data_IF_560613738098
#
_entry.id   IF_560613738098
#
_cell.length_a   1.000
_cell.length_b   1.000
_cell.length_c   1.000
_cell.angle_alpha   90.00
_cell.angle_beta   90.00
_cell.angle_gamma   90.00
#
_symmetry.space_group_name_H-M   'P 1'
#
loop_
_entity.id
_entity.type
_entity.pdbx_description
1 polymer ?
#
# COMPACT_ATOMS: atom_id res chain seq x y z
N UNK A 1 -9.54 -18.65 5.30
CA UNK A 1 -9.63 -18.02 6.58
C UNK A 1 -8.36 -18.60 7.16
N UNK A 2 -8.02 -19.88 7.32
CA UNK A 2 -7.11 -20.60 8.15
C UNK A 2 -5.79 -20.26 7.53
N UNK A 3 -5.19 -20.60 6.48
CA UNK A 3 -4.44 -19.32 5.95
C UNK A 3 -4.04 -18.33 5.95
N UNK A 4 -4.55 -17.22 5.55
CA UNK A 4 -4.29 -16.12 6.40
C UNK A 4 -4.41 -15.66 7.56
N UNK A 5 -4.52 -16.77 8.67
CA UNK A 5 -5.21 -16.61 9.73
C UNK A 5 -2.80 -16.88 10.11
N UNK A 6 -2.61 -18.22 9.65
CA UNK A 6 -1.32 -18.40 9.72
C UNK A 6 -0.06 -17.49 9.30
N UNK A 7 -0.76 -16.95 8.29
CA UNK A 7 0.34 -16.03 7.49
C UNK A 7 0.29 -14.60 8.22
N UNK A 8 -0.77 -14.44 8.78
CA UNK A 8 -0.35 -13.36 9.79
C UNK A 8 0.33 -13.58 11.25
N UNK A 9 0.03 -14.61 11.76
CA UNK A 9 0.82 -15.31 12.98
C UNK A 9 2.36 -15.29 12.30
N UNK A 10 2.08 -16.49 11.57
CA UNK A 10 4.25 -16.63 11.21
C UNK A 10 4.81 -15.36 10.36
N UNK A 11 3.97 -14.21 10.05
CA UNK A 11 4.73 -13.36 9.67
C UNK A 11 5.14 -12.49 10.82
N UNK A 12 4.29 -12.02 11.55
CA UNK A 12 4.53 -11.53 12.77
C UNK A 12 5.31 -12.00 13.65
N UNK A 13 5.44 -13.47 14.64
CA UNK A 13 6.29 -14.02 14.90
C UNK A 13 7.90 -13.73 14.11
N UNK A 14 8.19 -14.29 13.37
CA UNK A 14 9.03 -14.08 12.27
C UNK A 14 9.83 -12.72 12.54
N UNK A 15 8.65 -12.03 12.32
CA UNK A 15 9.49 -10.39 11.93
C UNK A 15 10.07 -10.27 13.51
N UNK A 16 8.61 -10.34 14.99
CA UNK A 16 9.27 -10.18 16.15
C UNK A 16 10.74 -10.84 16.66
N UNK A 17 10.85 -12.00 15.87
CA UNK A 17 12.18 -12.51 16.50
C UNK A 17 13.24 -11.31 15.96
N UNK A 18 12.80 -11.31 14.41
CA UNK A 18 14.15 -10.67 13.62
C UNK A 18 14.34 -9.15 14.59
N UNK A 19 13.56 -8.77 14.63
CA UNK A 19 14.00 -7.59 15.89
C UNK A 19 14.12 -7.92 16.96
N UNK A 20 13.83 -8.78 17.77
CA UNK A 20 15.12 -9.53 18.96
C UNK A 20 16.09 -9.07 19.12
N UNK A 21 16.70 -10.30 17.87
CA UNK A 21 18.05 -10.27 17.34
C UNK A 21 18.71 -9.19 16.51
N UNK A 22 18.46 -8.30 16.65
CA UNK A 22 18.18 -6.93 15.80
C UNK A 22 19.82 -6.72 16.38
N UNK A 23 21.03 -6.45 14.77
CA UNK A 23 22.14 -5.65 15.91
C UNK A 23 22.12 -4.24 15.49
N UNK A 24 22.42 -3.49 16.63
CA UNK A 24 22.93 -1.56 16.67
C UNK A 24 23.72 -1.59 15.27
N UNK A 25 23.28 -0.47 14.87
CA UNK A 25 23.70 0.53 13.79
C UNK A 25 24.15 2.17 14.51
N UNK A 26 25.20 2.31 13.91
CA UNK A 26 26.18 3.77 13.76
C UNK A 26 25.56 4.84 12.69
N UNK A 27 24.98 4.08 11.96
CA UNK A 27 24.44 5.01 11.02
C UNK A 27 23.39 4.69 10.14
N UNK A 28 22.34 5.71 9.55
CA UNK A 28 21.12 5.13 8.90
C UNK A 28 19.85 6.00 10.15
N UNK A 29 18.95 5.64 9.21
CA UNK A 29 17.77 6.30 9.92
C UNK A 29 16.82 5.73 10.83
N UNK A 30 17.03 4.12 10.47
CA UNK A 30 16.40 3.22 11.87
C UNK A 30 18.08 2.72 12.88
N UNK A 31 18.32 2.79 14.02
CA UNK A 31 19.30 2.49 14.80
C UNK A 31 19.93 0.76 14.92
N UNK A 32 18.50 0.06 14.61
CA UNK A 32 18.58 -1.14 14.39
C UNK A 32 18.34 -1.90 13.53
N UNK A 33 18.88 -2.82 13.25
CA UNK A 33 18.96 -3.81 11.80
C UNK A 33 18.30 -5.20 12.37
N UNK A 34 16.98 -5.21 11.69
CA UNK A 34 16.35 -6.87 11.73
C UNK A 34 17.58 -7.95 11.33
N UNK A 35 17.33 -8.69 11.91
CA UNK A 35 17.66 -10.20 11.07
C UNK A 35 16.78 -10.86 10.16
N UNK A 36 18.00 -10.48 8.67
CA UNK A 36 18.00 -10.30 7.52
C UNK A 36 17.04 -12.09 6.89
N UNK A 37 17.68 -13.34 7.82
CA UNK A 37 17.48 -14.57 7.36
C UNK A 37 15.86 -14.71 8.15
N UNK A 38 15.27 -14.19 9.18
CA UNK A 38 14.16 -14.21 9.57
C UNK A 38 13.19 -13.37 9.07
N UNK A 39 13.35 -11.93 8.84
CA UNK A 39 12.67 -10.96 7.83
C UNK A 39 12.72 -11.76 5.97
N UNK A 40 13.46 -12.06 5.76
CA UNK A 40 13.34 -13.34 4.06
C UNK A 40 12.43 -14.29 4.41
N UNK A 41 12.36 -15.29 5.38
CA UNK A 41 11.40 -16.05 5.44
C UNK A 41 9.88 -15.56 5.76
N UNK A 42 9.93 -14.75 6.48
CA UNK A 42 8.49 -13.43 6.75
C UNK A 42 8.35 -13.24 5.36
N UNK A 43 9.04 -12.93 4.42
CA UNK A 43 8.70 -12.17 3.08
C UNK A 43 8.21 -13.55 2.22
N UNK A 44 8.98 -14.66 2.58
CA UNK A 44 8.55 -15.99 1.78
C UNK A 44 7.14 -16.52 2.74
N UNK A 45 6.57 -16.09 3.69
CA UNK A 45 5.32 -16.60 3.67
C UNK A 45 4.45 -15.86 3.28
N UNK A 46 4.60 -14.27 2.86
CA UNK A 46 3.90 -12.93 1.98
C UNK A 46 3.42 -13.66 0.87
N UNK A 47 5.05 -13.94 0.09
CA UNK A 47 4.61 -14.10 -1.15
C UNK A 47 4.34 -16.11 -1.75
N UNK A 48 4.64 -16.96 -0.66
CA UNK A 48 3.87 -17.80 -1.04
C UNK A 48 2.25 -18.16 -1.30
N UNK A 49 1.65 -17.48 0.20
CA UNK A 49 0.47 -17.34 0.37
C UNK A 49 -0.58 -16.20 -0.58
N UNK A 50 0.36 -14.87 -1.21
CA UNK A 50 -0.19 -14.13 -2.28
C UNK A 50 0.09 -14.83 -3.42
N UNK A 51 1.11 -15.39 -4.09
CA UNK A 51 1.59 -15.98 -4.86
C UNK A 51 0.85 -17.39 -5.72
N UNK A 52 0.42 -18.17 -4.83
CA UNK A 52 -0.52 -19.25 -5.27
C UNK A 52 -1.55 -19.62 -4.94
N UNK A 53 -2.18 -17.77 -4.75
CA UNK A 53 -4.10 -17.51 -4.57
C UNK A 53 -4.35 -18.18 -5.74
N UNK A 54 -5.75 -18.20 -6.06
CA UNK A 54 -6.53 -18.49 -7.17
C UNK A 54 -8.11 -17.66 -6.91
N UNK A 55 -8.31 -16.92 -6.08
CA UNK A 55 -9.74 -16.50 -6.03
C UNK A 55 -9.71 -14.95 -5.08
N UNK A 56 -8.91 -14.59 -4.54
CA UNK A 56 -8.86 -13.27 -3.84
C UNK A 56 -9.22 -11.76 -5.19
N UNK A 57 -10.08 -11.22 -4.94
CA UNK A 57 -10.10 -10.01 -5.89
C UNK A 57 -9.96 -10.15 -7.55
N UNK A 58 -9.36 -9.58 -8.20
CA UNK A 58 -8.91 -9.52 -9.87
C UNK A 58 -8.16 -10.70 -9.86
N UNK A 59 -8.05 -11.50 -9.41
CA UNK A 59 -6.87 -13.02 -9.16
C UNK A 59 -7.90 -13.43 -10.64
N UNK A 60 -8.68 -13.96 -10.37
CA UNK A 60 -9.33 -14.92 -11.41
C UNK A 60 -9.20 -14.27 -13.10
N UNK A 61 -9.77 -12.43 -13.09
CA UNK A 61 -9.92 -12.37 -14.31
C UNK A 61 -8.04 -11.95 -14.91
N UNK A 62 -7.26 -11.93 -14.12
CA UNK A 62 -5.96 -11.91 -14.87
C UNK A 62 -5.40 -13.31 -15.02
N UNK A 63 -5.66 -14.40 -14.43
CA UNK A 63 -5.30 -15.61 -14.97
C UNK A 63 -6.05 -16.03 -16.18
N UNK A 64 -7.76 -15.65 -16.55
CA UNK A 64 -8.06 -16.04 -17.73
C UNK A 64 -7.68 -15.29 -18.69
N UNK A 65 -7.64 -13.93 -18.45
CA UNK A 65 -6.91 -12.89 -19.69
C UNK A 65 -5.46 -13.51 -19.93
N UNK A 66 -4.43 -14.14 -18.96
CA UNK A 66 -2.98 -14.64 -19.61
C UNK A 66 -3.59 -16.04 -20.35
N UNK A 67 -4.36 -16.74 -19.72
CA UNK A 67 -5.03 -18.08 -21.02
C UNK A 67 -5.23 -17.57 -22.37
N UNK A 68 -6.32 -16.40 -22.27
CA UNK A 68 -6.61 -16.51 -23.64
C UNK A 68 -6.20 -15.26 -24.63
N UNK A 69 -5.54 -14.76 -24.09
CA UNK A 69 -4.94 -13.11 -24.86
C UNK A 69 -3.79 -14.08 -25.61
N UNK A 70 -3.56 -13.58 -26.76
CA UNK A 70 -2.10 -13.69 -27.46
C UNK A 70 -1.36 -12.57 -27.38
N UNK A 71 -0.24 -12.84 -26.67
CA UNK A 71 0.77 -11.75 -26.28
C UNK A 71 1.51 -11.67 -27.67
N UNK A 72 1.36 -11.01 -28.17
CA UNK A 72 2.36 -10.64 -29.78
C UNK A 72 2.60 -9.36 -29.23
N UNK A 73 3.18 -8.93 -30.53
CA UNK A 73 3.55 -7.31 -30.55
C UNK A 73 2.60 -6.17 -30.86
N UNK A 74 1.96 -7.06 -31.94
CA UNK A 74 0.57 -5.59 -32.51
C UNK A 74 -0.30 -5.97 -31.31
N UNK A 75 -0.75 -6.86 -30.55
CA UNK A 75 -1.58 -6.59 -29.43
C UNK A 75 -0.91 -5.81 -27.94
N UNK A 76 0.53 -5.94 -27.66
CA UNK A 76 1.18 -5.60 -26.59
C UNK A 76 1.22 -4.04 -27.02
N UNK A 77 1.35 -3.27 -28.18
CA UNK A 77 1.69 -1.95 -28.85
C UNK A 77 0.20 -1.31 -28.44
N UNK A 78 -0.89 -2.15 -28.81
CA UNK A 78 -2.29 -1.44 -28.34
C UNK A 78 -2.72 -1.14 -27.23
N UNK A 79 -1.66 -2.07 -26.46
CA UNK A 79 -2.29 -1.83 -24.84
C UNK A 79 -1.68 -0.73 -24.34
N UNK A 80 -2.65 -0.17 -23.27
CA UNK A 80 -2.75 1.17 -22.38
C UNK A 80 -2.06 0.29 -21.57
N UNK A 81 -1.34 -0.23 -21.28
CA UNK A 81 -0.41 -0.66 -20.28
C UNK A 81 0.62 -1.59 -20.71
N UNK A 82 1.31 -1.12 -21.32
CA UNK A 82 2.75 -1.55 -22.24
C UNK A 82 3.26 -2.47 -21.51
N UNK A 83 4.07 -1.99 -20.20
CA UNK A 83 5.02 -2.84 -19.85
C UNK A 83 4.07 -3.77 -18.62
N UNK A 84 2.96 -3.55 -18.83
CA UNK A 84 2.41 -5.40 -17.90
C UNK A 84 2.20 -6.48 -19.04
N UNK A 85 1.62 -5.85 -20.55
CA UNK A 85 1.82 -6.40 -21.77
C UNK A 85 2.91 -7.13 -21.78
N UNK A 86 4.06 -6.47 -22.09
CA UNK A 86 5.58 -7.34 -22.05
C UNK A 86 6.09 -8.21 -20.94
N UNK A 87 5.27 -7.69 -19.69
CA UNK A 87 5.53 -8.88 -18.97
C UNK A 87 4.46 -10.38 -18.94
N UNK A 88 3.44 -10.06 -18.96
CA UNK A 88 2.65 -11.30 -19.68
C UNK A 88 3.52 -11.76 -20.71
N UNK A 89 3.63 -11.16 -22.00
CA UNK A 89 3.99 -11.72 -23.31
C UNK A 89 5.74 -12.36 -23.03
N UNK A 90 6.44 -12.20 -21.87
CA UNK A 90 7.51 -12.52 -21.75
C UNK A 90 7.52 -14.22 -20.99
N UNK A 91 6.39 -13.80 -19.98
CA UNK A 91 6.08 -14.95 -19.31
C UNK A 91 5.77 -16.04 -20.00
N UNK A 92 4.60 -15.58 -21.17
CA UNK A 92 4.58 -16.92 -22.02
C UNK A 92 5.26 -17.54 -23.05
N UNK A 93 6.51 -16.66 -23.22
CA UNK A 93 7.60 -17.40 -23.68
C UNK A 93 8.09 -18.77 -22.97
N UNK A 94 7.98 -18.93 -21.45
CA UNK A 94 8.18 -20.43 -21.50
C UNK A 94 7.19 -20.55 -20.66
N UNK A 95 5.51 -20.26 -20.28
CA UNK A 95 4.70 -20.89 -19.64
C UNK A 95 3.10 -20.56 -20.21
N UNK A 96 2.39 -21.45 -20.66
CA UNK A 96 1.05 -21.67 -20.85
C UNK A 96 0.21 -20.89 -19.05
N UNK A 97 1.05 -21.34 -18.42
CA UNK A 97 0.49 -21.60 -16.56
C UNK A 97 0.09 -19.96 -16.30
N UNK A 98 -1.04 -19.75 -16.05
CA UNK A 98 -1.39 -18.31 -14.94
C UNK A 98 -1.26 -18.23 -13.79
N UNK A 99 -0.59 -19.48 -13.24
CA UNK A 99 -0.14 -19.37 -11.56
C UNK A 99 1.19 -18.42 -11.72
N UNK A 100 2.08 -18.42 -12.57
CA UNK A 100 3.18 -18.00 -12.67
C UNK A 100 3.23 -16.59 -12.96
N UNK A 101 1.78 -15.76 -13.58
CA UNK A 101 1.53 -14.44 -13.50
C UNK A 101 1.76 -13.88 -11.98
N UNK A 102 0.41 -14.37 -11.46
CA UNK A 102 0.25 -14.35 -10.00
C UNK A 102 0.89 -14.48 -9.00
N UNK A 103 1.95 -15.32 -9.23
CA UNK A 103 3.33 -15.72 -8.31
C UNK A 103 4.37 -14.54 -7.88
N UNK A 104 4.96 -14.24 -10.27
CA UNK A 104 5.82 -13.17 -9.92
C UNK A 104 5.54 -11.72 -9.59
N UNK A 105 3.99 -11.36 -10.10
CA UNK A 105 3.70 -10.37 -9.53
C UNK A 105 4.08 -10.29 -8.09
N UNK A 106 2.90 -11.09 -7.50
CA UNK A 106 3.03 -11.07 -6.15
C UNK A 106 4.92 -11.20 -5.26
N UNK A 107 5.37 -12.01 -5.70
CA UNK A 107 6.94 -11.62 -5.47
C UNK A 107 7.18 -10.97 -5.72
N UNK A 108 7.86 -9.67 -6.74
CA UNK A 108 8.08 -8.28 -6.87
C UNK A 108 7.36 -7.74 -6.20
N UNK A 109 6.27 -7.50 -5.61
CA UNK A 109 5.32 -6.25 -5.16
C UNK A 109 5.72 -6.57 -3.67
N UNK A 110 5.63 -8.08 -3.19
CA UNK A 110 6.44 -7.97 -1.64
C UNK A 110 7.35 -8.23 -1.28
N UNK A 111 8.15 -8.28 -2.17
CA UNK A 111 9.66 -8.24 -1.58
C UNK A 111 10.15 -6.35 -1.76
N UNK A 112 9.77 -5.88 -2.90
CA UNK A 112 9.67 -4.03 -3.02
C UNK A 112 9.19 -3.44 -1.82
N UNK A 113 8.24 -4.02 -1.28
CA UNK A 113 7.27 -3.20 0.14
C UNK A 113 8.13 -3.48 0.89
N UNK A 114 8.56 -4.84 1.46
CA UNK A 114 9.22 -5.53 2.72
C UNK A 114 10.68 -5.44 2.98
N UNK A 115 11.78 -4.66 1.48
CA UNK A 115 12.75 -3.97 1.34
C UNK A 115 12.73 -2.49 2.06
N UNK A 116 11.70 -1.97 1.42
CA UNK A 116 11.90 -0.48 1.90
C UNK A 116 10.72 -0.27 3.68
N UNK A 117 10.09 -1.41 3.90
CA UNK A 117 9.70 -1.57 5.59
C UNK A 117 11.02 -1.77 6.26
N UNK A 118 11.75 -2.89 5.56
CA UNK A 118 12.61 -2.94 6.33
C UNK A 118 14.15 -1.71 6.49
N UNK A 119 14.21 -0.96 5.55
CA UNK A 119 15.32 -0.06 5.47
C UNK A 119 14.46 1.87 6.67
N UNK A 120 13.01 1.62 6.72
CA UNK A 120 12.51 2.83 7.26
C UNK A 120 11.32 2.68 8.26
N UNK A 121 11.40 1.30 8.70
CA UNK A 121 10.63 0.72 10.02
C UNK A 121 11.47 0.83 11.35
N UNK A 122 11.02 1.44 12.06
CA UNK A 122 11.48 1.72 13.63
C UNK A 122 11.58 0.25 14.25
N UNK A 123 10.00 -0.17 14.21
CA UNK A 123 9.49 -1.55 14.65
C UNK A 123 8.70 -2.24 13.20
N UNK A 124 10.00 -3.31 12.53
CA UNK A 124 9.61 -3.86 11.49
C UNK A 124 8.19 -4.79 11.71
N UNK A 125 8.18 -5.25 12.84
CA UNK A 125 6.78 -6.70 13.30
C UNK A 125 5.97 -5.61 13.23
N UNK A 126 5.75 -4.70 14.00
CA UNK A 126 4.20 -3.75 13.53
C UNK A 126 3.95 -3.08 12.67
N UNK A 127 5.11 -3.09 11.36
CA UNK A 127 4.74 -2.76 9.75
C UNK A 127 4.48 -3.66 9.08
N UNK A 128 5.10 -5.21 9.02
CA UNK A 128 4.74 -6.06 9.12
C UNK A 128 3.35 -6.76 9.10
N UNK A 129 3.18 -6.83 10.44
CA UNK A 129 1.77 -6.80 10.99
C UNK A 129 0.69 -6.52 10.40
N UNK A 130 0.15 -4.70 10.78
CA UNK A 130 -0.34 -3.65 9.88
C UNK A 130 -0.52 -4.34 9.07
N UNK A 131 0.28 -4.38 8.08
CA UNK A 131 0.20 -4.54 6.37
C UNK A 131 -0.80 -6.06 6.07
N UNK A 132 -0.69 -7.12 6.69
CA UNK A 132 -1.92 -7.77 7.03
C UNK A 132 -3.09 -7.56 7.51
N UNK A 133 -2.93 -7.41 8.66
CA UNK A 133 -3.54 -6.92 9.35
C UNK A 133 -5.08 -5.96 9.13
N UNK A 134 -4.53 -4.70 8.45
CA UNK A 134 -5.14 -4.03 8.01
C UNK A 134 -6.18 -3.88 6.67
N UNK A 135 -5.48 -5.10 5.75
CA UNK A 135 -5.91 -5.31 4.45
C UNK A 135 -6.02 -5.30 3.30
N UNK A 136 -4.34 -4.24 3.78
CA UNK A 136 -3.23 -3.88 2.74
C UNK A 136 -3.11 -5.19 1.68
N UNK A 137 -2.87 -5.82 2.34
CA UNK A 137 -1.80 -7.44 2.06
C UNK A 137 -2.72 -7.98 1.04
N UNK A 138 -4.84 -7.96 1.56
CA UNK A 138 -5.10 -8.44 0.96
C UNK A 138 -5.38 -7.20 -0.47
N UNK A 139 -5.70 -6.31 -0.52
CA UNK A 139 -5.90 -5.56 -1.34
C UNK A 139 -4.35 -5.41 -2.17
N UNK A 140 -3.09 -5.72 -1.98
CA UNK A 140 -2.57 -6.20 -2.99
C UNK A 140 -2.50 -7.39 -3.72
N UNK A 141 -3.31 -8.22 -3.22
CA UNK A 141 -4.23 -9.29 -4.22
C UNK A 141 -5.00 -8.82 -4.96
N UNK A 142 -6.11 -7.68 -4.67
CA UNK A 142 -7.10 -6.98 -5.74
C UNK A 142 -6.58 -5.66 -6.34
N UNK A 143 -6.53 -5.96 -7.53
CA UNK A 143 -5.87 -4.79 -8.28
C UNK A 143 -4.42 -5.03 -8.64
N UNK A 144 -3.84 -6.47 -9.36
CA UNK A 144 -2.46 -6.85 -9.12
C UNK A 144 -1.83 -5.86 -9.84
N UNK A 145 -1.83 -5.37 -11.02
CA UNK A 145 -1.21 -4.10 -11.72
C UNK A 145 -1.03 -2.67 -10.74
N UNK A 146 -1.73 -2.34 -10.39
CA UNK A 146 -1.99 -0.88 -9.57
C UNK A 146 -1.01 -1.03 -8.32
N UNK A 147 -0.99 -2.45 -8.05
CA UNK A 147 -0.21 -2.32 -6.30
C UNK A 147 0.95 -3.03 -6.82
N UNK A 148 1.23 -3.74 -7.57
CA UNK A 148 2.84 -3.76 -8.10
C UNK A 148 3.22 -2.06 -8.93
N UNK A 149 2.80 -1.15 -9.16
CA UNK A 149 3.12 -0.20 -9.76
C UNK A 149 3.20 0.90 -8.52
N UNK A 150 2.51 0.64 -7.50
CA UNK A 150 2.62 1.32 -6.02
C UNK A 150 3.53 0.99 -5.11
N UNK A 151 4.00 -0.16 -5.15
CA UNK A 151 5.57 -1.20 -4.43
C UNK A 151 6.64 -0.98 -5.39
N UNK A 152 6.75 -0.58 -6.84
CA UNK A 152 7.89 -0.15 -7.29
C UNK A 152 8.01 1.51 -6.80
N UNK A 153 6.60 2.31 -6.64
CA UNK A 153 6.52 3.48 -6.68
C UNK A 153 7.49 3.96 -5.10
N UNK A 154 6.75 3.09 -4.28
CA UNK A 154 7.51 2.81 -2.80
C UNK A 154 8.61 2.63 -2.50
N UNK A 155 9.51 1.46 -3.48
CA UNK A 155 11.06 1.46 -3.57
C UNK A 155 11.56 2.59 -4.19
N UNK A 156 11.06 3.72 -4.37
CA UNK A 156 11.43 5.22 -4.56
C UNK A 156 11.68 5.91 -3.61
N UNK A 157 11.02 5.41 -2.54
CA UNK A 157 11.10 6.31 -1.05
C UNK A 157 12.27 7.52 -0.62
N UNK A 158 13.36 6.68 -1.27
CA UNK A 158 14.64 7.20 -0.80
C UNK A 158 15.01 8.13 -2.01
N UNK A 159 14.23 8.94 -2.86
CA UNK A 159 14.46 9.66 -4.06
C UNK A 159 13.85 10.91 -3.21
N UNK A 160 12.24 10.45 -2.80
CA UNK A 160 11.70 11.84 -1.96
C UNK A 160 12.09 12.16 -1.08
N UNK A 161 12.67 11.24 0.11
CA UNK A 161 13.52 11.77 1.03
C UNK A 161 14.69 12.72 0.99
N UNK A 162 15.24 11.84 -0.35
CA UNK A 162 16.89 12.75 -0.51
C UNK A 162 16.61 14.09 -1.71
N UNK A 163 15.07 13.82 -2.21
CA UNK A 163 14.97 15.38 -2.94
C UNK A 163 15.25 14.56 -4.67
N UNK A 164 15.76 14.14 -4.91
CA UNK A 164 15.96 13.59 -6.32
C UNK A 164 15.17 12.96 -7.40
N UNK A 165 14.45 14.24 -7.38
CA UNK A 165 13.36 14.31 -8.30
C UNK A 165 13.72 13.62 -9.94
N UNK A 166 14.61 14.18 -10.20
CA UNK A 166 14.71 13.21 -11.64
C UNK A 166 14.44 11.52 -11.94
N UNK A 167 15.53 10.89 -10.39
CA UNK A 167 15.19 9.20 -10.28
C UNK A 167 14.12 9.39 -10.22
N UNK A 168 13.48 9.99 -9.17
CA UNK A 168 11.97 9.57 -8.72
C UNK A 168 10.76 9.36 -10.01
N UNK A 169 10.96 10.82 -10.80
CA UNK A 169 10.11 10.63 -12.05
C UNK A 169 10.23 9.71 -12.92
N UNK A 170 11.48 9.51 -13.12
CA UNK A 170 12.46 8.20 -14.31
C UNK A 170 11.43 7.00 -13.42
N UNK A 171 11.26 6.51 -12.33
CA UNK A 171 10.65 5.31 -11.38
C UNK A 171 9.15 5.41 -11.62
N UNK A 172 8.61 6.60 -11.65
CA UNK A 172 7.41 6.97 -12.19
C UNK A 172 6.77 6.73 -13.47
N UNK A 173 7.65 7.10 -14.27
CA UNK A 173 7.34 6.91 -15.74
C UNK A 173 7.64 5.38 -16.00
N UNK A 174 8.04 4.60 -15.19
CA UNK A 174 8.28 3.41 -15.47
C UNK A 174 7.24 2.71 -14.75
N UNK A 175 7.09 3.23 -13.75
CA UNK A 175 5.72 2.42 -13.13
C UNK A 175 4.64 2.66 -13.85
N UNK A 176 4.33 3.80 -14.87
CA UNK A 176 3.42 4.46 -15.35
C UNK A 176 2.77 3.39 -16.60
N UNK A 177 3.67 2.87 -17.00
CA UNK A 177 4.21 1.68 -18.28
C UNK A 177 3.06 0.29 -17.70
N UNK A 178 3.10 -0.05 -16.67
CA UNK A 178 2.35 -1.02 -15.70
C UNK A 178 0.69 -0.66 -15.07
N UNK A 179 0.78 0.83 -14.73
CA UNK A 179 -0.61 1.55 -14.31
C UNK A 179 -0.47 3.31 -14.96
N UNK A 180 -1.35 3.21 -15.93
CA UNK A 180 -0.69 4.78 -16.21
C UNK A 180 -1.51 6.45 -15.10
N UNK A 181 -2.31 5.69 -14.21
CA UNK A 181 -2.65 6.90 -12.56
C UNK A 181 -1.42 6.85 -12.03
N UNK A 182 -0.34 6.47 -12.24
CA UNK A 182 0.99 6.31 -11.67
C UNK A 182 1.90 7.66 -11.49
N UNK A 183 1.14 8.21 -12.83
CA UNK A 183 1.28 9.75 -13.27
C UNK A 183 1.27 10.63 -12.12
N UNK A 184 -0.11 10.63 -11.63
CA UNK A 184 -0.61 12.09 -10.57
C UNK A 184 0.49 11.79 -9.46
N UNK A 185 1.54 11.33 -9.68
CA UNK A 185 2.74 11.18 -8.17
C UNK A 185 3.05 12.54 -8.97
N UNK A 186 3.90 12.73 -9.79
CA UNK A 186 4.75 13.47 -10.42
C UNK A 186 4.32 14.98 -9.61
N UNK A 187 3.21 15.93 -10.31
CA UNK A 187 2.83 16.93 -9.04
C UNK A 187 3.23 16.61 -7.16
N UNK A 188 2.48 15.71 -6.76
CA UNK A 188 2.61 14.91 -5.70
C UNK A 188 4.21 14.94 -5.28
N UNK A 189 4.88 15.24 -5.50
CA UNK A 189 6.21 15.26 -5.14
C UNK A 189 6.94 16.75 -4.38
N UNK A 190 6.13 17.60 -5.49
CA UNK A 190 6.65 18.58 -4.52
C UNK A 190 5.57 19.39 -3.32
N UNK A 191 4.76 19.07 -3.12
CA UNK A 191 3.64 19.37 -2.44
C UNK A 191 3.93 18.33 -1.38
N UNK A 192 4.33 17.01 -1.07
CA UNK A 192 4.69 16.11 -0.15
C UNK A 192 5.84 16.50 0.82
N UNK A 193 7.12 17.23 -0.42
CA UNK A 193 8.10 17.79 0.82
C UNK A 193 8.33 18.84 1.32
N UNK A 194 6.76 19.34 1.41
CA UNK A 194 7.03 20.50 2.72
C UNK A 194 6.91 20.14 4.12
N UNK A 195 6.58 20.69 5.04
CA UNK A 195 6.41 20.14 6.68
C UNK A 195 5.15 20.27 6.60
N UNK A 196 4.84 18.80 7.34
CA UNK A 196 3.63 18.31 7.61
C UNK A 196 3.07 19.24 8.74
N UNK A 197 1.73 18.98 8.59
CA UNK A 197 0.64 19.64 9.50
C UNK A 197 0.77 21.54 9.40
N UNK A 198 1.07 22.02 7.92
CA UNK A 198 1.03 23.22 7.53
C UNK A 198 -0.25 23.78 6.75
N UNK A 199 -0.61 25.08 6.79
CA UNK A 199 -1.45 25.85 6.08
C UNK A 199 -2.22 24.57 5.01
N UNK A 200 -1.52 24.06 4.09
CA UNK A 200 -1.50 23.36 3.03
C UNK A 200 -2.03 22.00 3.42
N UNK A 201 -1.47 21.62 4.13
CA UNK A 201 -2.37 20.31 4.99
C UNK A 201 -3.69 20.66 5.41
N UNK A 202 -3.94 21.68 6.25
CA UNK A 202 -5.62 21.90 6.80
C UNK A 202 -6.68 22.18 5.44
N UNK A 203 -5.95 23.27 4.38
CA UNK A 203 -6.35 23.03 3.13
C UNK A 203 -6.90 22.27 2.93
N UNK A 204 -6.01 20.96 2.26
CA UNK A 204 -6.44 19.67 1.92
C UNK A 204 -7.35 19.08 2.75
N UNK A 205 -7.47 18.94 3.99
CA UNK A 205 -8.03 18.30 4.72
C UNK A 205 -9.91 19.13 4.92
N UNK A 206 -9.55 19.91 4.39
CA UNK A 206 -11.19 20.77 4.12
C UNK A 206 -11.86 21.06 3.42
N UNK A 207 -10.88 21.03 1.65
CA UNK A 207 -11.13 20.24 0.67
C UNK A 207 -11.96 19.15 0.42
N UNK A 208 -11.10 18.16 1.28
CA UNK A 208 -11.07 16.43 0.88
C UNK A 208 -12.88 16.68 1.64
N UNK A 209 -12.99 17.48 2.99
CA UNK A 209 -14.39 17.84 3.58
C UNK A 209 -15.54 18.21 2.66
N UNK A 210 -15.36 19.14 2.12
CA UNK A 210 -16.09 19.95 1.16
C UNK A 210 -16.37 19.09 0.15
N UNK A 211 -15.35 18.26 -0.55
CA UNK A 211 -16.24 16.78 -1.56
C UNK A 211 -16.78 16.17 -1.28
N UNK A 212 -16.58 15.62 -0.01
CA UNK A 212 -17.43 15.02 0.30
C UNK A 212 -18.97 15.03 0.68
N UNK A 213 -18.97 16.71 1.31
CA UNK A 213 -19.74 17.12 1.35
C UNK A 213 -21.05 17.91 -0.04
N UNK A 214 -20.14 17.72 -0.98
CA UNK A 214 -21.00 18.48 -2.43
C UNK A 214 -20.33 17.54 -3.18
N UNK A 215 -20.63 16.01 -2.80
CA UNK A 215 -20.13 15.39 -4.12
C UNK A 215 -20.67 14.71 -5.03
N UNK A 216 -21.67 15.16 -5.30
CA UNK A 216 -22.83 15.02 -6.29
C UNK A 216 -21.99 16.38 -7.59
N UNK A 217 -22.14 17.24 -6.79
CA UNK A 217 -21.49 18.69 -8.12
C UNK A 217 -20.09 17.96 -8.75
N UNK A 218 -18.90 17.79 -7.47
CA UNK A 218 -17.94 17.32 -7.88
C UNK A 218 -17.70 16.17 -8.70
N UNK A 219 -18.64 15.06 -8.52
CA UNK A 219 -18.97 14.13 -9.54
C UNK A 219 -18.95 13.83 -10.79
N UNK A 220 -19.86 15.08 -11.04
CA UNK A 220 -20.56 15.46 -12.27
C UNK A 220 -19.41 16.62 -13.28
N UNK A 221 -19.22 17.30 -12.39
CA UNK A 221 -17.70 17.81 -13.04
C UNK A 221 -16.47 17.18 -13.40
N UNK A 222 -16.32 16.25 -12.39
CA UNK A 222 -15.29 15.18 -12.51
C UNK A 222 -15.34 14.56 -13.92
N UNK A 223 -16.50 13.70 -13.87
CA UNK A 223 -16.79 12.65 -15.20
C UNK A 223 -17.24 13.74 -16.57
N UNK A 224 -17.98 15.00 -16.52
CA UNK A 224 -17.58 15.58 -17.42
C UNK A 224 -16.62 15.77 -18.53
N UNK A 225 -15.25 15.90 -17.17
CA UNK A 225 -13.79 15.83 -17.79
C UNK A 225 -13.80 14.61 -17.91
N UNK A 226 -13.45 13.79 -17.44
CA UNK A 226 -12.94 12.52 -17.61
C UNK A 226 -13.41 11.31 -18.31
N UNK A 227 -15.17 11.70 -18.98
CA UNK A 227 -15.75 10.76 -19.58
C UNK A 227 -15.50 10.42 -20.38
N UNK A 228 -14.78 10.47 -21.18
CA UNK A 228 -14.05 10.00 -22.73
C UNK A 228 -13.01 9.08 -22.24
N UNK A 229 -12.49 9.09 -21.04
CA UNK A 229 -11.61 8.24 -20.61
C UNK A 229 -12.11 6.94 -20.08
N UNK A 230 -10.80 6.00 -20.03
CA UNK A 230 -10.89 4.80 -19.53
C UNK A 230 -11.99 4.78 -17.82
N UNK A 231 -11.77 5.90 -17.40
CA UNK A 231 -12.96 6.04 -15.92
C UNK A 231 -14.24 6.06 -16.10
N UNK A 232 -14.87 6.58 -17.42
CA UNK A 232 -16.01 7.05 -17.78
C UNK A 232 -17.28 6.16 -17.59
N UNK A 233 -16.49 4.75 -17.40
CA UNK A 233 -17.33 3.67 -16.80
C UNK A 233 -17.88 3.26 -15.34
N UNK A 234 -17.15 4.34 -14.59
CA UNK A 234 -17.51 4.58 -13.30
C UNK A 234 -18.46 5.51 -12.88
N UNK A 235 -19.12 6.12 -13.75
CA UNK A 235 -19.87 7.60 -13.39
C UNK A 235 -21.60 6.84 -13.27
N UNK A 236 -21.60 5.56 -13.55
CA UNK A 236 -22.60 5.07 -13.42
C UNK A 236 -22.43 4.10 -12.48
N UNK A 237 -21.31 3.51 -12.28
CA UNK A 237 -20.77 2.45 -11.05
C UNK A 237 -21.63 2.57 -9.81
N UNK A 238 -22.50 2.14 -9.17
CA UNK A 238 -22.78 2.54 -7.59
C UNK A 238 -22.66 1.23 -6.89
N UNK A 239 -21.25 1.10 -6.58
CA UNK A 239 -20.94 -0.57 -5.15
C UNK A 239 -20.56 0.64 -4.33
N UNK A 240 -21.47 1.94 -3.66
CA UNK A 240 -21.22 2.82 -2.70
C UNK A 240 -19.80 3.08 -2.41
N UNK A 241 -19.65 3.54 -0.87
CA UNK A 241 -18.33 3.90 -0.38
C UNK A 241 -17.89 3.08 0.21
N UNK A 242 -16.47 3.56 0.80
CA UNK A 242 -15.93 2.57 1.81
C UNK A 242 -16.64 2.42 3.17
N UNK A 243 -16.02 1.93 3.79
CA UNK A 243 -16.31 1.94 5.17
C UNK A 243 -15.79 2.89 6.32
N UNK A 244 -16.11 3.45 6.78
CA UNK A 244 -16.50 4.75 7.72
C UNK A 244 -14.97 4.28 9.19
N UNK A 245 -14.65 3.11 9.42
CA UNK A 245 -13.69 2.36 9.65
C UNK A 245 -12.37 2.28 9.24
N UNK A 246 -12.49 2.27 8.23
CA UNK A 246 -11.43 2.28 7.38
C UNK A 246 -10.38 3.76 7.57
N UNK A 247 -11.38 4.47 7.56
CA UNK A 247 -10.52 5.78 7.49
C UNK A 247 -10.23 6.41 9.03
N UNK A 248 -10.85 6.20 10.26
CA UNK A 248 -10.89 5.91 11.63
C UNK A 248 -9.33 5.24 11.66
N UNK A 249 -9.78 3.52 11.13
CA UNK A 249 -7.95 3.05 11.14
C UNK A 249 -6.95 4.05 10.51
N UNK A 250 -6.86 4.46 9.35
CA UNK A 250 -5.98 5.15 8.60
C UNK A 250 -5.39 6.55 9.42
N UNK A 251 -6.47 6.85 10.39
CA UNK A 251 -6.76 8.66 10.98
C UNK A 251 -5.62 8.60 12.36
N UNK A 252 -5.47 7.24 12.73
CA UNK A 252 -5.36 7.33 13.99
C UNK A 252 -3.77 7.13 13.85
N UNK A 253 -3.04 6.39 13.10
CA UNK A 253 -1.58 6.85 13.63
C UNK A 253 -1.06 8.15 12.78
N UNK A 254 -1.80 8.37 12.15
CA UNK A 254 -1.78 10.55 11.79
C UNK A 254 -1.84 11.30 12.94
N UNK A 255 -3.32 10.87 13.87
CA UNK A 255 -3.70 11.74 14.75
C UNK A 255 -2.23 11.35 15.63
N UNK A 256 -1.74 10.22 16.47
CA UNK A 256 -0.69 10.08 16.85
C UNK A 256 0.40 10.47 16.96
N UNK A 257 0.87 10.92 15.04
CA UNK A 257 2.08 11.82 14.60
C UNK A 257 1.55 13.12 14.82
N UNK A 258 0.73 13.64 14.77
CA UNK A 258 0.54 15.11 14.96
C UNK A 258 0.78 15.45 16.36
N UNK A 259 0.30 14.32 17.20
CA UNK A 259 0.58 15.13 19.00
C UNK A 259 1.90 14.68 19.09
N UNK A 260 2.78 13.65 18.83
CA UNK A 260 3.77 13.46 18.50
C UNK A 260 4.83 14.39 17.86
N UNK A 261 4.48 15.05 16.86
CA UNK A 261 5.33 15.59 15.87
C UNK A 261 6.40 16.59 16.14
N UNK A 262 6.84 16.85 16.99
CA UNK A 262 8.25 17.41 17.41
C UNK A 262 9.20 16.28 18.07
N UNK A 263 8.76 15.13 18.64
CA UNK A 263 9.61 14.10 18.87
C UNK A 263 10.00 13.14 17.28
N UNK A 264 8.84 13.36 16.59
CA UNK A 264 8.78 12.57 15.51
C UNK A 264 9.73 12.79 14.95
N UNK A 265 10.37 14.13 14.83
CA UNK A 265 10.85 14.86 13.39
C UNK A 265 12.06 15.14 14.20
N UNK A 266 12.84 14.74 15.70
CA UNK A 266 13.88 14.40 16.35
C UNK A 266 14.41 13.21 15.91
N UNK A 267 13.58 12.34 16.26
CA UNK A 267 13.69 10.77 15.89
C UNK A 267 14.04 10.29 14.14
N UNK A 268 13.54 11.24 13.67
CA UNK A 268 13.24 10.83 11.78
C UNK A 268 12.85 12.26 11.74
N UNK A 269 14.25 13.16 11.09
CA UNK A 269 14.08 14.19 10.51
C UNK A 269 13.31 14.25 9.16
N UNK A 270 13.15 13.53 8.46
CA UNK A 270 12.50 13.43 6.86
C UNK A 270 11.35 12.75 7.20
N UNK A 271 10.74 12.50 8.73
CA UNK A 271 9.18 12.07 8.79
C UNK A 271 7.98 13.27 8.35
N UNK A 272 8.03 14.01 7.67
CA UNK A 272 7.15 15.18 7.58
C UNK A 272 7.24 14.26 6.09
N UNK A 273 7.73 13.99 5.20
CA UNK A 273 7.46 13.64 4.32
C UNK A 273 6.35 12.07 4.17
N UNK A 274 6.94 11.66 4.71
CA UNK A 274 6.01 10.18 5.36
C UNK A 274 4.46 10.52 5.72
N UNK A 275 4.55 11.35 6.95
CA UNK A 275 3.70 11.61 7.47
C UNK A 275 2.14 12.72 5.97
N UNK A 276 3.36 13.48 5.36
CA UNK A 276 2.29 13.87 4.03
C UNK A 276 1.88 12.63 3.20
N UNK A 277 2.47 11.98 2.92
CA UNK A 277 2.30 10.88 2.12
C UNK A 277 1.00 9.93 2.23
N UNK A 278 0.99 9.67 3.89
CA UNK A 278 0.13 9.08 4.58
C UNK A 278 -1.22 9.92 4.61
N UNK A 279 -0.88 11.45 5.28
CA UNK A 279 -2.40 12.49 4.96
C UNK A 279 -3.19 12.25 3.46
N UNK A 280 -2.33 12.18 2.43
CA UNK A 280 -3.08 12.29 1.23
C UNK A 280 -3.77 10.62 1.19
N UNK A 281 -2.74 9.37 1.67
CA UNK A 281 -4.06 8.38 1.82
C UNK A 281 -5.05 8.80 2.51
N UNK A 282 -5.53 9.55 3.92
CA UNK A 282 -6.74 9.85 4.58
C UNK A 282 -7.34 10.43 3.80
N UNK A 283 -6.63 11.37 3.08
CA UNK A 283 -7.43 12.51 1.86
C UNK A 283 -8.76 11.36 1.28
N UNK A 284 -7.85 11.00 0.76
CA UNK A 284 -8.47 9.56 -0.35
C UNK A 284 -9.58 8.71 0.02
N UNK A 285 -9.33 8.42 1.15
CA UNK A 285 -9.88 7.45 2.11
C UNK A 285 -11.00 8.00 2.63
N UNK A 286 -11.31 9.69 2.84
CA UNK A 286 -12.14 10.39 3.61
C UNK A 286 -13.30 10.28 2.34
N UNK A 287 -12.72 10.69 1.09
CA UNK A 287 -13.45 11.30 -0.01
C UNK A 287 -14.03 9.56 -1.06
N UNK A 288 -13.48 8.65 -0.78
CA UNK A 288 -13.99 7.03 -0.59
C UNK A 288 -15.24 6.65 -0.16
N UNK A 289 -15.18 7.16 1.42
CA UNK A 289 -16.85 7.20 2.00
C UNK A 289 -17.93 7.29 1.24
N UNK A 290 -17.24 8.50 -0.37
CA UNK A 290 -18.58 8.19 -1.19
C UNK A 290 -18.88 7.24 -2.25
N UNK A 291 -17.55 6.72 -2.42
CA UNK A 291 -17.37 6.16 -4.11
C UNK A 291 -16.45 5.29 -3.75
N UNK A 292 -15.81 3.96 -3.38
CA UNK A 292 -15.19 3.00 -3.75
C UNK A 292 -14.13 3.52 -4.83
N UNK A 293 -14.02 4.33 -5.79
CA UNK A 293 -13.26 3.94 -6.56
C UNK A 293 -11.95 5.02 -6.34
N UNK A 294 -12.29 6.06 -5.17
CA UNK A 294 -11.05 6.98 -4.64
C UNK A 294 -10.41 5.95 -3.60
N UNK A 295 -10.82 4.66 -3.16
CA UNK A 295 -10.14 3.71 -2.62
C UNK A 295 -9.15 3.25 -3.40
N UNK A 296 -9.00 3.60 -4.40
CA UNK A 296 -7.69 2.96 -5.45
C UNK A 296 -6.45 4.36 -5.94
N UNK A 297 -6.83 5.57 -5.44
CA UNK A 297 -6.04 6.32 -5.26
C UNK A 297 -5.31 6.16 -4.05
N UNK A 298 -5.72 5.89 -2.92
CA UNK A 298 -5.60 5.81 -1.44
C UNK A 298 -3.93 4.33 -1.51
N UNK A 299 -4.16 3.47 -2.56
CA UNK A 299 -2.98 2.40 -3.47
C UNK A 299 -1.63 3.27 -2.56
N UNK A 300 -1.62 4.11 -3.52
CA UNK A 300 -0.22 4.49 -3.73
C UNK A 300 0.40 5.49 -2.22
N UNK A 301 -0.57 5.72 -1.83
CA UNK A 301 -0.03 6.42 -0.22
C UNK A 301 -0.25 5.47 0.60
N UNK A 302 -1.14 4.57 0.93
CA UNK A 302 -1.81 3.58 2.19
C UNK A 302 -0.40 3.33 2.83
N UNK A 303 0.84 2.62 1.69
CA UNK A 303 1.81 2.01 2.31
C UNK A 303 3.16 3.07 3.20
N UNK A 304 2.90 4.53 3.30
CA UNK A 304 3.42 5.08 3.91
C UNK A 304 2.78 5.00 5.49
N UNK A 305 1.62 4.47 5.85
CA UNK A 305 1.04 4.33 6.78
C UNK A 305 2.22 3.43 7.71
N UNK A 306 2.38 2.24 7.06
CA UNK A 306 3.21 1.30 7.87
C UNK A 306 4.43 1.49 7.89
N UNK A 307 5.04 2.61 7.14
CA UNK A 307 6.49 3.52 8.19
C UNK A 307 6.01 4.02 9.13
N UNK A 308 4.77 4.92 9.34
CA UNK A 308 4.74 5.85 10.24
C UNK A 308 4.18 4.92 11.40
N UNK A 309 3.34 3.88 11.27
CA UNK A 309 2.97 3.09 12.40
C UNK A 309 4.44 2.59 13.16
N UNK A 310 5.01 2.39 12.52
CA UNK A 310 6.72 1.88 13.56
C UNK A 310 7.17 2.19 14.00
N UNK A 311 6.65 3.81 14.01
CA UNK A 311 7.71 4.68 15.04
C UNK A 311 6.61 5.40 16.36
N UNK A 312 5.18 5.36 15.71
CA UNK A 312 4.46 6.08 16.51
C UNK A 312 4.64 5.51 18.35
N UNK A 313 4.66 3.99 17.90
CA UNK A 313 5.25 3.83 20.01
C UNK A 313 6.49 4.46 20.42
N UNK A 314 7.71 4.50 19.44
CA UNK A 314 8.90 5.55 20.00
C UNK A 314 8.03 7.33 20.59
N UNK A 315 7.00 7.46 19.85
CA UNK A 315 6.45 9.19 20.45
C UNK A 315 6.52 9.20 21.60
N UNK A 316 6.17 7.88 22.57
CA UNK A 316 5.39 8.27 23.43
C UNK A 316 6.27 7.90 25.22
N UNK A 317 6.01 8.25 26.25
CA UNK A 317 6.91 7.57 27.38
C UNK A 317 7.64 6.48 27.44
N UNK A 318 8.85 5.83 27.95
CA UNK A 318 9.45 4.87 27.89
C UNK A 318 8.06 3.61 28.89
N UNK A 319 7.63 4.60 29.76
CA UNK A 319 6.55 3.45 30.28
C UNK A 319 5.55 3.12 30.01
N UNK A 320 4.87 3.77 28.68
CA UNK A 320 3.64 3.85 28.11
C UNK A 320 3.98 3.21 26.69
N UNK A 321 5.10 3.31 26.45
CA UNK A 321 5.15 2.42 24.75
C UNK A 321 4.92 1.28 24.91
N UNK A 322 4.90 0.15 25.89
CA UNK A 322 4.24 -1.17 25.97
C UNK A 322 2.50 -1.11 25.87
N UNK A 323 2.15 -0.21 26.57
CA UNK A 323 0.65 0.01 26.18
C UNK A 323 0.48 0.31 24.80
N UNK A 324 1.03 1.52 24.46
CA UNK A 324 0.63 1.52 22.64
C UNK A 324 0.88 0.70 21.98
N UNK A 325 2.01 -0.11 21.92
CA UNK A 325 2.12 -1.24 21.33
C UNK A 325 1.36 -2.84 21.43
N UNK A 326 0.78 -2.86 22.37
CA UNK A 326 -0.20 -4.05 22.38
C UNK A 326 -1.29 -3.45 21.94
N UNK A 327 -2.06 -2.10 22.30
CA UNK A 327 -3.17 -1.63 21.56
C UNK A 327 -2.99 -1.23 20.33
N UNK A 328 -2.27 -0.93 19.45
CA UNK A 328 -1.51 -1.68 18.31
C UNK A 328 -2.36 -3.12 17.86
N UNK A 329 -1.72 -4.16 18.33
CA UNK A 329 -1.65 -5.22 18.38
C UNK A 329 -3.47 -5.98 18.15
N UNK A 330 -4.29 -5.51 19.41
CA UNK A 330 -4.92 -5.91 19.39
C UNK A 330 -5.93 -5.03 18.90
N UNK A 331 -6.24 -3.90 18.68
CA UNK A 331 -7.10 -3.34 17.78
C UNK A 331 -7.28 -3.44 15.84
N UNK A 332 -5.68 -3.49 15.85
CA UNK A 332 -5.62 -4.25 14.55
C UNK A 332 -5.82 -5.79 14.33
N UNK A 333 -5.83 -6.55 15.17
CA UNK A 333 -6.20 -7.63 14.96
C UNK A 333 -8.30 -7.94 15.49
N UNK A 334 -8.45 -6.89 16.08
CA UNK A 334 -9.87 -6.96 15.95
C UNK A 334 -10.94 -6.48 14.67
N UNK A 335 -9.95 -5.35 13.97
CA UNK A 335 -10.00 -4.79 12.71
C UNK A 335 -10.20 -5.69 11.83
N UNK A 336 -8.80 -6.74 11.99
CA UNK A 336 -8.41 -8.05 11.26
C UNK A 336 -10.10 -8.94 11.14
N UNK A 337 -10.03 -9.36 11.97
CA UNK A 337 -11.19 -9.70 12.10
C UNK A 337 -12.77 -9.33 11.40
N UNK A 338 -12.75 -8.06 11.88
CA UNK A 338 -14.43 -6.87 10.95
C UNK A 338 -13.90 -7.45 9.66
N UNK A 339 -12.81 -6.72 9.53
CA UNK A 339 -12.82 -6.14 7.71
C UNK A 339 -12.56 -7.99 6.83
N UNK A 340 -12.07 -9.34 7.34
CA UNK A 340 -11.50 -9.94 6.52
C UNK A 340 -13.28 -11.19 6.71
N UNK A 341 -13.47 -11.07 7.81
CA UNK A 341 -14.55 -12.24 8.04
C UNK A 341 -15.79 -11.52 7.75
N UNK A 342 -16.17 -10.13 8.42
CA UNK A 342 -17.56 -9.60 8.93
C UNK A 342 -17.96 -9.37 7.14
N UNK A 343 -16.88 -8.12 7.26
CA UNK A 343 -17.16 -7.23 5.85
C UNK A 343 -17.04 -7.59 4.32
N UNK A 344 -15.97 -8.52 4.60
CA UNK A 344 -15.71 -8.82 3.10
C UNK A 344 -15.95 -10.67 2.77
N UNK A 345 -16.29 -11.78 4.23
CA UNK A 345 -16.38 -13.09 4.03
C UNK A 345 -15.58 -13.64 3.73
N UNK A 346 -14.20 -13.41 3.45
CA UNK A 346 -13.00 -13.45 2.57
C UNK A 346 -13.23 -15.13 3.05
N UNK A 347 -12.60 -16.28 1.74
CA UNK A 347 -12.45 -17.56 1.88
C UNK A 347 -11.20 -17.43 1.01
N UNK A 348 -10.39 -17.79 1.24
CA UNK A 348 -9.00 -18.01 0.31
C UNK A 348 -9.09 -19.77 0.20
N UNK A 349 -8.42 -19.27 -1.34
CA UNK A 349 -8.29 -20.90 -2.07
C UNK A 349 -6.94 -20.54 -3.35
N UNK A 350 -6.52 -21.84 -2.91
CA UNK A 350 -5.16 -22.07 -3.63
C UNK A 350 -5.38 -23.51 -4.39
N UNK A 351 -4.77 -24.28 -5.11
CA UNK A 351 -4.00 -25.76 -5.60
C UNK A 351 -3.06 -26.48 -4.63
N UNK A 352 -2.45 -25.04 -4.10
CA UNK A 352 -0.82 -25.76 -3.71
C UNK A 352 -0.51 -25.61 -2.20
N UNK A 353 -1.68 -24.80 -1.60
CA UNK A 353 -1.94 -24.43 0.02
C UNK A 353 -2.46 -24.83 0.95
#
# INVERSE_FOLDING_TARGET
MTILWMNLFIVFILAFFARYFAMPVTTGIVMLKPNRLLILMGTTSLVLVSGFRNNIGDTYFYMHAFKVTDFNWENVQDSKNIGFSILQMILKMYTNDPQVLIFITALITNILIVAVLYKYSQMIELSLYVYIASGMYLVSMNGVRQYLTAAIIFAATKYILDGNWKKYFLIVLFASTFHQSALVLIPIFFVIRRKAWSTITFILLFFAVLIVIGFNQFAEVLFATIGDSQYGHYKDFQEGGANILRVAVEATPLILAFIGRHKLRELFPQSDYIVNMALLGLVFMIISTQNWIFARFSIYFGLYQLILISWVVKLFTRKDQKFIYYSILVFYFIYFIYEHIITLGIVYRSSYL
#
